data_IF_516343070834
#
_entry.id   IF_516343070834
#
_cell.length_a   1.000
_cell.length_b   1.000
_cell.length_c   1.000
_cell.angle_alpha   90.00
_cell.angle_beta   90.00
_cell.angle_gamma   90.00
#
_symmetry.space_group_name_H-M   'P 1'
#
loop_
_entity.id
_entity.type
_entity.pdbx_description
1 polymer ?
#
# COMPACT_ATOMS: atom_id res chain seq x y z
N UNK A 1 3.66 -7.77 -20.74
CA UNK A 1 2.29 -8.01 -20.25
C UNK A 1 1.75 -9.07 -19.29
N UNK A 2 0.97 -8.79 -18.39
CA UNK A 2 0.40 -9.99 -17.39
C UNK A 2 -0.43 -10.87 -18.37
N UNK A 3 -0.12 -12.35 -17.58
CA UNK A 3 -0.96 -13.39 -18.33
C UNK A 3 -2.68 -13.07 -17.19
N UNK A 4 -3.42 -12.76 -18.15
CA UNK A 4 -4.83 -12.53 -17.62
C UNK A 4 -5.29 -13.90 -16.61
N UNK A 5 -5.40 -14.96 -17.14
CA UNK A 5 -5.10 -16.39 -17.09
C UNK A 5 -4.66 -16.75 -15.68
N UNK A 6 -3.57 -16.35 -15.70
CA UNK A 6 -3.07 -16.22 -14.37
C UNK A 6 -3.37 -15.20 -12.72
N UNK A 7 -3.63 -14.21 -13.48
CA UNK A 7 -4.38 -13.18 -12.39
C UNK A 7 -5.39 -13.82 -12.03
N UNK A 8 -6.44 -14.04 -12.72
CA UNK A 8 -8.00 -14.80 -12.33
C UNK A 8 -7.72 -16.14 -11.38
N UNK A 9 -6.97 -16.87 -11.59
CA UNK A 9 -6.56 -17.95 -10.79
C UNK A 9 -5.95 -17.54 -9.36
N UNK A 10 -4.88 -16.80 -9.72
CA UNK A 10 -4.78 -16.07 -8.32
C UNK A 10 -5.69 -15.58 -7.37
N UNK A 11 -6.42 -15.03 -8.07
CA UNK A 11 -7.80 -14.33 -7.15
C UNK A 11 -8.60 -15.81 -6.20
N UNK A 12 -8.36 -16.90 -6.41
CA UNK A 12 -8.94 -17.59 -6.22
C UNK A 12 -8.55 -18.35 -4.19
N UNK A 13 -7.21 -18.01 -4.14
CA UNK A 13 -6.83 -18.25 -2.87
C UNK A 13 -6.18 -17.28 -1.69
N UNK A 14 -5.93 -17.33 -0.78
CA UNK A 14 -5.34 -16.32 -0.05
C UNK A 14 -3.61 -17.06 -0.51
N UNK A 15 -2.94 -15.99 0.17
CA UNK A 15 -1.58 -15.84 -0.37
C UNK A 15 -1.11 -16.78 0.46
N UNK A 16 -0.96 -17.18 1.61
CA UNK A 16 -0.29 -17.96 2.79
C UNK A 16 -0.99 -19.44 2.35
N UNK A 17 -1.84 -19.83 2.12
CA UNK A 17 -2.32 -20.85 1.31
C UNK A 17 -1.84 -21.50 0.24
N UNK A 18 -1.17 -20.46 -0.88
CA UNK A 18 -0.59 -20.79 -2.03
C UNK A 18 0.57 -20.74 -1.86
N UNK A 19 1.40 -20.22 -0.73
CA UNK A 19 2.77 -20.39 -0.39
C UNK A 19 2.96 -21.37 0.11
N UNK A 20 2.07 -22.33 1.08
CA UNK A 20 2.29 -23.52 1.95
C UNK A 20 1.87 -24.56 1.39
N UNK A 21 0.97 -24.46 0.11
CA UNK A 21 0.48 -25.46 -1.10
C UNK A 21 1.98 -25.77 -1.89
N UNK A 22 2.05 -24.11 -2.21
CA UNK A 22 3.92 -24.23 -3.25
C UNK A 22 4.77 -25.01 -2.41
N UNK A 23 5.63 -24.90 -1.26
CA UNK A 23 6.41 -25.45 -0.75
C UNK A 23 6.17 -26.68 -0.38
N UNK A 24 4.91 -27.62 0.10
CA UNK A 24 4.21 -28.56 0.39
C UNK A 24 4.89 -29.69 -1.19
N UNK A 25 4.27 -29.03 -2.72
CA UNK A 25 4.30 -29.55 -3.35
C UNK A 25 5.66 -29.73 -4.08
N UNK A 26 6.67 -28.34 -3.73
CA UNK A 26 7.77 -28.46 -3.73
C UNK A 26 8.55 -29.73 -3.49
N UNK A 27 8.50 -29.74 -2.50
CA UNK A 27 9.02 -30.91 -1.45
C UNK A 27 8.63 -32.45 -1.85
N UNK A 28 7.47 -32.69 -2.39
CA UNK A 28 6.81 -33.76 -3.10
C UNK A 28 7.34 -33.90 -4.27
N UNK A 29 7.44 -32.95 -5.21
CA UNK A 29 8.38 -33.60 -6.42
C UNK A 29 9.93 -33.88 -6.60
N UNK A 30 10.44 -32.75 -5.44
CA UNK A 30 11.78 -33.18 -5.27
C UNK A 30 12.48 -34.80 -4.96
N UNK A 31 11.20 -35.78 -3.34
CA UNK A 31 11.27 -36.42 -3.26
C UNK A 31 11.02 -37.53 -4.14
N UNK A 32 10.26 -36.98 -5.33
CA UNK A 32 9.59 -38.34 -6.08
C UNK A 32 10.35 -37.98 -7.82
N UNK A 33 11.28 -37.12 -7.89
CA UNK A 33 11.77 -36.37 -8.76
C UNK A 33 11.58 -37.43 -10.15
N UNK A 34 12.29 -38.59 -10.09
CA UNK A 34 12.53 -39.03 -11.23
C UNK A 34 11.67 -40.09 -11.51
N UNK A 35 10.46 -40.78 -10.82
CA UNK A 35 9.36 -41.29 -11.51
C UNK A 35 8.28 -39.84 -12.10
N UNK A 36 8.24 -38.78 -11.57
CA UNK A 36 7.51 -37.89 -12.23
C UNK A 36 8.24 -37.27 -13.97
N UNK A 37 9.79 -37.41 -13.72
CA UNK A 37 10.37 -37.55 -14.93
C UNK A 37 9.74 -38.30 -15.94
N UNK A 38 9.90 -39.05 -15.42
CA UNK A 38 9.55 -40.09 -16.83
C UNK A 38 8.14 -40.07 -17.35
N UNK A 39 7.21 -39.41 -16.77
CA UNK A 39 6.38 -38.90 -17.22
C UNK A 39 5.73 -37.46 -17.73
N UNK A 40 7.23 -36.53 -17.55
CA UNK A 40 7.25 -35.62 -18.15
C UNK A 40 6.83 -34.03 -17.59
N UNK A 41 7.46 -34.37 -16.36
CA UNK A 41 7.82 -33.09 -15.11
C UNK A 41 9.09 -33.40 -14.76
N UNK A 42 10.11 -32.79 -15.78
CA UNK A 42 11.48 -32.67 -15.84
C UNK A 42 11.64 -31.68 -14.89
N UNK A 43 12.93 -31.77 -14.24
CA UNK A 43 13.81 -31.42 -12.86
C UNK A 43 13.77 -29.51 -13.00
N UNK A 44 13.17 -29.35 -14.26
CA UNK A 44 13.13 -27.32 -14.71
C UNK A 44 12.18 -27.17 -14.25
N UNK A 45 10.71 -28.33 -14.20
CA UNK A 45 9.57 -27.76 -13.72
C UNK A 45 9.60 -27.25 -12.33
N UNK A 46 10.40 -28.69 -11.63
CA UNK A 46 10.84 -28.88 -9.99
C UNK A 46 11.34 -26.96 -9.62
N UNK A 47 12.24 -26.62 -10.32
CA UNK A 47 12.95 -25.28 -10.25
C UNK A 47 12.23 -24.18 -10.89
N UNK A 48 11.56 -24.43 -11.38
CA UNK A 48 10.48 -23.14 -12.19
C UNK A 48 9.22 -22.99 -10.74
N UNK A 49 8.67 -24.28 -10.43
CA UNK A 49 7.91 -24.10 -8.75
C UNK A 49 8.46 -23.72 -7.69
N UNK A 50 10.17 -23.77 -7.53
CA UNK A 50 10.70 -23.36 -6.43
C UNK A 50 10.91 -21.82 -6.67
N UNK A 51 11.11 -21.35 -7.88
CA UNK A 51 11.46 -20.18 -8.42
C UNK A 51 9.99 -19.06 -8.14
N UNK A 52 9.11 -19.69 -8.64
CA UNK A 52 7.81 -18.74 -8.48
C UNK A 52 7.26 -18.68 -6.44
N UNK A 53 7.69 -19.63 -6.18
CA UNK A 53 6.91 -19.97 -4.64
C UNK A 53 8.22 -18.92 -3.67
N UNK A 54 9.82 -18.82 -4.51
CA UNK A 54 10.21 -18.14 -3.63
C UNK A 54 10.43 -16.32 -4.22
N UNK A 55 9.89 -16.71 -5.38
CA UNK A 55 9.24 -14.80 -5.74
C UNK A 55 8.48 -14.47 -5.03
N UNK A 56 7.28 -15.24 -4.46
CA UNK A 56 5.93 -15.00 -3.74
C UNK A 56 6.11 -14.59 -2.62
N UNK A 57 7.79 -15.41 -2.06
CA UNK A 57 8.04 -15.04 -0.42
C UNK A 57 8.72 -13.74 -0.51
N UNK A 58 9.56 -13.05 -1.79
CA UNK A 58 10.27 -11.75 -1.77
C UNK A 58 8.97 -10.92 -2.16
N UNK A 59 8.02 -11.11 -2.95
CA UNK A 59 7.04 -10.45 -3.05
C UNK A 59 6.31 -9.57 -1.63
N UNK A 60 6.24 -10.56 -0.54
CA UNK A 60 5.40 -10.20 0.92
C UNK A 60 6.65 -9.46 1.65
N UNK A 61 7.89 -10.04 1.62
CA UNK A 61 8.81 -9.71 2.50
C UNK A 61 8.97 -8.07 1.90
N UNK A 62 9.25 -7.39 0.39
CA UNK A 62 9.09 -6.51 -0.30
C UNK A 62 7.85 -5.42 0.31
N UNK A 63 6.71 -6.20 0.64
CA UNK A 63 5.66 -5.68 0.72
C UNK A 63 5.54 -5.19 1.58
N UNK A 64 5.89 -5.77 2.86
CA UNK A 64 6.02 -5.44 4.39
C UNK A 64 6.61 -4.27 4.36
N UNK A 65 8.10 -4.37 3.69
CA UNK A 65 9.15 -2.73 3.77
C UNK A 65 8.27 -1.61 2.93
N UNK A 66 7.16 -1.77 2.12
CA UNK A 66 6.57 -0.81 1.86
C UNK A 66 5.34 -0.22 2.29
N UNK A 67 4.99 -1.26 3.33
CA UNK A 67 3.80 -0.64 3.93
C UNK A 67 4.44 0.19 5.18
N UNK A 68 5.74 -0.01 6.15
CA UNK A 68 6.39 0.50 7.06
C UNK A 68 6.78 1.73 6.27
N UNK A 69 7.40 2.20 4.94
CA UNK A 69 8.35 3.25 4.30
C UNK A 69 6.14 3.80 4.12
N UNK A 70 5.38 3.70 3.77
CA UNK A 70 4.53 4.01 3.30
C UNK A 70 3.55 4.51 4.88
N UNK A 71 3.79 4.07 5.64
CA UNK A 71 3.30 4.67 7.32
C UNK A 71 4.29 5.92 7.42
N UNK A 72 5.43 5.51 7.22
CA UNK A 72 6.78 6.76 7.74
C UNK A 72 6.21 7.86 6.51
N UNK A 73 6.30 7.64 5.34
CA UNK A 73 5.75 8.91 4.43
C UNK A 73 4.44 9.76 4.83
N UNK A 74 3.13 8.69 5.35
CA UNK A 74 1.72 9.73 5.93
C UNK A 74 2.21 10.15 7.36
N UNK A 75 3.10 10.01 8.09
CA UNK A 75 3.86 10.86 9.38
C UNK A 75 4.79 12.02 8.59
N UNK A 76 5.21 11.78 7.67
CA UNK A 76 6.75 12.72 7.41
C UNK A 76 5.63 13.89 6.56
N UNK A 77 4.45 13.06 5.34
CA UNK A 77 2.85 14.54 5.26
C UNK A 77 2.22 15.16 6.28
N UNK A 78 2.13 14.46 7.49
CA UNK A 78 1.53 15.10 8.40
C UNK A 78 2.34 16.14 9.46
N UNK A 79 3.79 15.94 9.33
CA UNK A 79 4.83 16.53 9.49
C UNK A 79 4.80 17.65 9.02
N UNK A 80 5.22 17.84 7.62
CA UNK A 80 5.13 18.73 6.53
C UNK A 80 3.63 19.25 7.08
N UNK A 81 2.73 19.09 6.60
CA UNK A 81 1.52 19.84 6.97
C UNK A 81 1.21 20.94 8.12
N UNK A 82 1.68 20.08 8.96
CA UNK A 82 1.83 20.74 10.62
C UNK A 82 2.89 22.11 10.94
N UNK A 83 3.90 21.72 10.33
CA UNK A 83 4.99 23.17 10.24
C UNK A 83 4.39 23.76 9.20
N UNK A 84 4.27 23.70 7.71
CA UNK A 84 3.18 24.34 6.87
C UNK A 84 2.59 25.40 8.13
N UNK A 85 1.54 24.87 8.66
CA UNK A 85 0.79 25.52 9.19
C UNK A 85 1.22 26.43 10.32
N UNK A 86 2.40 26.05 11.30
CA UNK A 86 3.04 26.68 11.89
C UNK A 86 3.51 27.62 11.56
N UNK A 87 4.31 27.67 10.49
CA UNK A 87 5.05 28.34 10.08
C UNK A 87 3.81 30.25 9.58
N UNK A 88 2.90 29.33 8.53
CA UNK A 88 2.15 30.79 8.28
C UNK A 88 1.58 31.28 9.68
N UNK A 89 1.43 30.63 10.67
CA UNK A 89 0.71 31.35 11.96
C UNK A 89 1.91 32.28 11.95
N UNK A 90 3.17 32.18 12.32
CA UNK A 90 4.23 32.59 12.89
C UNK A 90 4.48 33.60 12.36
N UNK A 91 4.35 33.48 10.76
CA UNK A 91 4.25 34.67 9.77
C UNK A 91 3.32 36.08 9.73
N UNK A 92 1.97 35.22 9.59
CA UNK A 92 1.27 36.23 9.97
C UNK A 92 1.25 37.12 11.58
N UNK A 93 1.31 36.77 12.25
CA UNK A 93 1.86 37.49 13.60
C UNK A 93 2.82 38.21 13.15
N UNK A 94 4.14 37.90 12.99
CA UNK A 94 5.28 38.70 12.46
C UNK A 94 4.97 39.99 11.66
N UNK A 95 4.32 39.57 10.45
CA UNK A 95 3.63 40.65 9.67
C UNK A 95 2.74 41.44 10.32
N UNK A 96 1.98 41.44 10.86
CA UNK A 96 1.37 42.41 11.87
C UNK A 96 1.75 43.25 12.27
N UNK A 97 2.50 43.18 13.25
CA UNK A 97 3.73 43.53 13.98
C UNK A 97 4.29 44.48 13.28
N UNK A 98 5.16 43.89 12.13
CA UNK A 98 6.04 44.66 11.49
C UNK A 98 5.15 46.04 10.74
N UNK A 99 4.21 45.82 9.96
CA UNK A 99 3.54 46.51 9.20
C UNK A 99 2.42 47.59 9.89
N UNK A 100 2.67 47.25 11.33
CA UNK A 100 1.66 48.03 12.17
C UNK A 100 3.21 49.36 12.71
N UNK A 101 3.94 48.84 12.42
CA UNK A 101 5.40 50.17 13.00
C UNK A 101 5.76 51.11 11.43
N UNK A 102 5.12 50.74 10.87
CA UNK A 102 5.58 51.38 9.26
C UNK A 102 4.71 50.91 8.41
N UNK A 103 4.57 51.36 7.01
CA UNK A 103 4.13 50.45 6.11
C UNK A 103 5.55 50.47 5.21
N UNK A 104 5.51 48.99 4.52
CA UNK A 104 6.85 48.66 4.09
C UNK A 104 5.90 48.95 1.85
N UNK A 105 6.54 49.98 1.67
CA UNK A 105 5.78 49.96 -0.14
C UNK A 105 5.44 48.57 -0.67
N UNK A 106 4.39 48.57 -1.04
CA UNK A 106 4.33 47.43 -1.84
C UNK A 106 3.54 45.93 -1.40
N UNK A 107 3.40 45.98 0.02
CA UNK A 107 2.98 44.96 0.95
C UNK A 107 2.27 45.66 2.16
N UNK A 108 0.80 44.85 1.79
CA UNK A 108 -0.20 45.09 2.66
C UNK A 108 -0.69 43.65 3.30
N UNK A 109 -1.14 43.74 4.29
CA UNK A 109 -1.46 42.32 5.44
C UNK A 109 -3.22 42.00 4.25
N UNK A 110 -3.71 42.21 3.36
CA UNK A 110 -4.15 41.78 2.53
C UNK A 110 -4.07 40.72 2.16
N UNK A 111 -2.73 41.09 1.38
CA UNK A 111 -1.87 40.60 0.29
C UNK A 111 -1.41 38.86 1.24
N UNK A 112 -1.56 38.78 2.50
CA UNK A 112 -1.61 37.57 2.91
C UNK A 112 -2.79 37.23 3.64
N UNK A 113 -3.93 37.24 3.94
CA UNK A 113 -5.25 36.39 4.14
C UNK A 113 -5.52 35.38 3.06
N UNK A 114 -5.86 34.71 3.58
CA UNK A 114 -6.62 33.64 3.22
C UNK A 114 -7.74 33.78 2.66
N UNK A 115 -7.92 33.98 1.02
CA UNK A 115 -9.45 33.92 0.55
C UNK A 115 -10.46 33.08 1.18
N UNK A 116 -9.51 31.89 1.47
CA UNK A 116 -10.87 30.46 1.37
C UNK A 116 -10.55 29.81 2.81
N UNK A 117 -11.23 28.78 2.72
CA UNK A 117 -11.37 27.75 4.42
C UNK A 117 -10.06 27.26 4.31
N UNK A 118 -10.12 27.22 6.29
CA UNK A 118 -8.62 26.64 6.68
C UNK A 118 -7.94 25.80 6.22
N UNK A 119 -6.47 25.74 5.76
CA UNK A 119 -5.94 25.34 4.92
C UNK A 119 -5.86 23.66 5.52
N UNK A 120 -6.52 22.84 4.84
CA UNK A 120 -6.88 21.65 5.49
C UNK A 120 -5.68 20.30 5.00
N UNK A 121 -5.70 20.68 3.25
CA UNK A 121 -4.78 19.75 2.81
C UNK A 121 -3.41 20.24 2.53
N UNK A 122 -2.44 19.35 2.27
CA UNK A 122 -0.96 19.65 1.60
C UNK A 122 -0.75 20.55 0.31
N UNK A 123 -1.70 20.03 -0.76
CA UNK A 123 -1.76 21.17 -2.00
C UNK A 123 -2.34 22.51 -1.23
N UNK A 124 -3.05 22.85 -0.94
CA UNK A 124 -3.71 24.23 -0.22
C UNK A 124 -2.82 24.61 0.11
N UNK A 125 -2.34 24.30 1.33
CA UNK A 125 -1.27 24.74 2.13
C UNK A 125 0.08 25.68 1.32
N UNK A 126 0.52 24.30 0.58
CA UNK A 126 1.97 24.50 -0.74
C UNK A 126 1.53 25.79 -1.67
N UNK A 127 -0.10 25.90 -2.08
CA UNK A 127 -0.21 26.72 -2.98
C UNK A 127 -0.16 27.98 -2.35
N UNK A 128 -0.91 27.72 -1.07
CA UNK A 128 -0.20 29.14 -0.02
C UNK A 128 0.97 29.97 -0.16
N UNK A 129 1.70 28.95 0.48
CA UNK A 129 2.99 29.39 0.16
C UNK A 129 4.00 29.76 -0.75
N UNK A 130 3.24 29.08 -2.06
CA UNK A 130 4.19 29.73 -3.08
C UNK A 130 3.62 30.81 -3.64
N UNK A 131 2.06 31.18 -3.31
CA UNK A 131 1.74 32.76 -3.25
C UNK A 131 2.17 33.91 -2.51
N UNK A 132 2.48 33.30 -1.24
CA UNK A 132 3.02 34.41 -0.27
C UNK A 132 4.42 34.73 -0.39
N UNK A 133 5.48 33.65 -0.96
CA UNK A 133 7.34 33.52 -0.69
C UNK A 133 7.05 34.78 -1.68
N UNK A 134 7.21 35.20 -2.77
CA UNK A 134 7.38 36.79 -3.72
C UNK A 134 7.53 38.17 -2.77
N UNK A 135 6.55 37.90 -2.33
CA UNK A 135 5.72 38.72 -1.83
C UNK A 135 6.33 39.15 -0.22
N UNK A 136 6.99 38.26 0.54
CA UNK A 136 7.92 38.63 1.75
C UNK A 136 9.63 38.84 1.69
N UNK A 137 9.70 39.06 0.48
CA UNK A 137 11.12 39.41 -0.10
C UNK A 137 11.58 40.61 0.34
N UNK A 138 10.58 41.60 -0.09
CA UNK A 138 10.96 43.16 0.42
C UNK A 138 10.77 43.24 2.11
N UNK A 139 10.20 42.22 2.66
CA UNK A 139 9.96 42.50 4.19
C UNK A 139 10.82 41.60 5.13
N UNK A 140 11.57 40.73 4.07
CA UNK A 140 12.62 39.89 5.21
C UNK A 140 13.45 40.83 6.08
N UNK A 141 14.24 41.65 5.68
CA UNK A 141 14.79 42.14 6.67
C UNK A 141 14.01 42.47 8.04
N UNK A 142 13.34 43.12 7.63
CA UNK A 142 11.72 43.65 8.97
C UNK A 142 11.67 42.06 10.35
N UNK A 143 11.10 41.12 9.05
CA UNK A 143 11.20 40.10 9.85
C UNK A 143 11.88 39.50 10.34
N UNK A 144 13.55 39.22 10.47
CA UNK A 144 14.46 38.43 10.56
C UNK A 144 14.71 38.48 11.61
N UNK A 145 14.19 39.71 12.74
CA UNK A 145 14.10 39.31 14.01
C UNK A 145 13.29 38.18 14.82
N UNK A 146 12.40 37.45 13.83
CA UNK A 146 11.22 36.95 14.38
C UNK A 146 11.63 34.93 14.17
N UNK A 147 12.90 35.48 12.96
CA UNK A 147 12.91 34.05 12.28
C UNK A 147 14.51 34.24 12.49
N UNK A 148 15.41 34.38 14.08
CA UNK A 148 16.53 33.96 14.12
C UNK A 148 17.33 34.32 13.34
N UNK A 149 17.55 35.52 12.57
CA UNK A 149 17.97 36.36 11.20
C UNK A 149 17.82 35.85 10.23
N UNK A 150 17.16 34.48 9.83
CA UNK A 150 17.12 33.70 8.59
C UNK A 150 15.32 34.45 8.18
N UNK A 151 16.07 34.48 6.66
CA UNK A 151 14.65 35.40 5.54
C UNK A 151 13.46 34.37 5.92
N UNK A 152 12.41 34.81 6.10
CA UNK A 152 10.68 34.12 5.95
C UNK A 152 10.48 33.68 4.23
N UNK A 153 10.94 34.64 3.28
CA UNK A 153 10.95 33.97 1.88
C UNK A 153 11.77 32.87 2.04
N UNK A 154 12.86 32.30 2.46
CA UNK A 154 13.54 31.10 2.42
C UNK A 154 13.03 29.92 3.07
N UNK A 155 12.51 30.06 4.65
CA UNK A 155 12.20 29.46 5.10
C UNK A 155 10.55 28.86 4.09
N UNK A 156 9.96 29.73 4.15
CA UNK A 156 8.47 29.39 2.76
C UNK A 156 8.70 28.81 2.26
N UNK A 157 10.09 28.82 1.35
CA UNK A 157 10.29 28.42 0.19
C UNK A 157 10.53 26.59 -0.02
N UNK A 158 11.51 26.62 1.72
CA UNK A 158 12.22 25.26 2.21
C UNK A 158 10.27 24.79 2.24
N UNK A 159 9.52 25.17 3.12
CA UNK A 159 8.44 24.51 3.45
C UNK A 159 7.74 23.93 2.31
N UNK A 160 7.71 25.10 1.08
CA UNK A 160 7.02 24.41 -0.11
C UNK A 160 7.56 23.65 -0.87
N UNK A 161 8.57 23.24 -0.51
CA UNK A 161 9.56 21.73 -1.29
C UNK A 161 9.54 20.55 -0.47
N UNK A 162 9.54 20.67 0.81
CA UNK A 162 9.17 19.70 1.50
C UNK A 162 7.86 19.12 1.33
N UNK A 163 6.43 19.96 1.75
CA UNK A 163 5.14 19.91 1.04
C UNK A 163 4.65 18.97 -0.66
N UNK A 164 5.43 19.67 -1.27
CA UNK A 164 5.45 19.58 -2.48
C UNK A 164 6.21 17.80 -2.86
N UNK A 165 7.57 17.66 -2.31
CA UNK A 165 8.02 16.44 -1.93
C UNK A 165 6.58 15.32 -1.80
N UNK A 166 6.35 15.06 -0.29
CA UNK A 166 5.95 14.92 0.43
C UNK A 166 4.17 14.06 -0.84
N UNK A 167 3.73 14.92 -1.17
CA UNK A 167 2.77 14.97 -2.40
C UNK A 167 2.72 14.08 -3.41
N UNK A 168 4.11 14.51 -4.06
CA UNK A 168 4.56 13.54 -5.13
C UNK A 168 4.53 12.25 -4.76
N UNK A 169 5.41 12.11 -3.73
CA UNK A 169 5.74 10.58 -3.03
C UNK A 169 4.48 10.07 -3.00
N UNK A 170 3.51 10.07 -2.20
CA UNK A 170 2.29 9.89 -2.22
C UNK A 170 1.14 9.80 -3.17
N UNK A 171 1.52 10.23 -4.12
CA UNK A 171 0.72 9.84 -5.89
C UNK A 171 1.05 9.09 -6.53
N UNK A 172 2.54 9.06 -6.48
CA UNK A 172 3.34 7.77 -7.02
C UNK A 172 2.89 6.62 -6.28
N UNK A 173 2.53 6.70 -5.08
CA UNK A 173 2.71 5.63 -4.39
C UNK A 173 1.30 5.08 -4.82
N UNK A 174 0.19 5.82 -4.82
CA UNK A 174 -0.81 5.23 -5.04
C UNK A 174 -1.27 5.03 -6.59
N UNK A 175 -0.83 5.07 -7.24
CA UNK A 175 -0.48 5.02 -9.14
C UNK A 175 0.10 3.52 -9.19
N UNK A 176 1.21 3.10 -8.08
CA UNK A 176 1.65 1.70 -8.47
C UNK A 176 0.90 0.78 -7.46
N UNK A 177 0.26 1.02 -6.84
CA UNK A 177 -0.71 -0.07 -5.63
C UNK A 177 -1.20 -1.10 -6.89
N UNK A 178 -2.42 -0.74 -7.84
CA UNK A 178 -2.53 -1.59 -8.97
C UNK A 178 -1.73 -2.49 -9.62
N UNK A 179 -0.71 -1.97 -9.79
CA UNK A 179 0.37 -3.09 -10.46
C UNK A 179 1.02 -3.76 -9.69
N UNK A 180 1.21 -3.67 -8.65
CA UNK A 180 1.35 -4.09 -7.48
C UNK A 180 0.48 -5.68 -7.38
N UNK A 181 -0.78 -4.94 -7.12
CA UNK A 181 -1.56 -6.09 -6.90
C UNK A 181 -2.06 -7.00 -8.13
N UNK A 182 -1.73 -6.50 -9.09
CA UNK A 182 -1.75 -7.38 -10.13
C UNK A 182 -0.29 -8.35 -10.45
N UNK A 183 0.53 -7.70 -10.30
CA UNK A 183 1.71 -8.81 -10.25
C UNK A 183 1.69 -9.82 -9.25
N UNK A 184 1.20 -9.77 -8.05
CA UNK A 184 1.00 -10.67 -7.15
C UNK A 184 0.02 -11.40 -7.30
N UNK A 185 -0.93 -11.12 -7.82
CA UNK A 185 -2.26 -12.45 -8.47
C UNK A 185 -1.75 -12.93 -9.61
N UNK A 186 -0.55 -12.72 -10.23
CA UNK A 186 -0.72 -13.20 -11.94
C UNK A 186 0.48 -13.97 -10.98
N UNK A 187 2.01 -14.07 -9.78
CA UNK A 187 2.83 -14.74 -9.35
C UNK A 187 1.68 -16.07 -8.58
N UNK A 188 0.81 -15.84 -7.50
CA UNK A 188 0.13 -16.87 -7.12
C UNK A 188 -0.40 -17.35 -8.29
N UNK A 189 -1.29 -17.07 -9.35
CA UNK A 189 -1.81 -17.72 -10.39
C UNK A 189 -0.56 -18.86 -10.73
N UNK A 190 0.61 -18.72 -10.93
CA UNK A 190 1.59 -19.22 -11.38
C UNK A 190 2.07 -20.56 -10.49
N UNK A 191 2.12 -20.26 -9.34
CA UNK A 191 2.06 -21.20 -8.29
C UNK A 191 1.12 -22.16 -8.41
N UNK A 192 -0.35 -22.09 -8.31
CA UNK A 192 -0.88 -22.95 -8.39
C UNK A 192 -1.05 -23.48 -9.74
N UNK A 193 -1.00 -23.17 -10.81
CA UNK A 193 -0.82 -23.48 -12.45
C UNK A 193 0.43 -24.38 -12.41
N UNK A 194 1.50 -24.76 -11.80
CA UNK A 194 2.46 -25.33 -11.68
C UNK A 194 1.89 -26.41 -11.05
N UNK A 195 1.39 -26.44 -9.58
CA UNK A 195 0.88 -27.33 -8.65
C UNK A 195 0.14 -28.00 -9.44
N UNK A 196 -0.92 -27.56 -10.20
CA UNK A 196 -1.81 -28.23 -10.48
C UNK A 196 -1.24 -29.34 -11.88
N UNK A 197 -0.53 -29.17 -12.95
CA UNK A 197 0.54 -29.65 -13.57
C UNK A 197 0.83 -30.90 -13.03
N UNK A 198 1.86 -30.39 -11.65
CA UNK A 198 2.61 -31.52 -10.92
C UNK A 198 0.97 -32.51 -10.71
N UNK A 199 -0.15 -32.07 -10.05
CA UNK A 199 -0.76 -32.80 -9.16
C UNK A 199 -1.78 -33.89 -10.37
N UNK A 200 -1.52 -33.07 -11.58
CA UNK A 200 -1.53 -33.92 -13.33
C UNK A 200 -0.71 -35.34 -13.16
N UNK A 201 0.64 -34.62 -13.84
CA UNK A 201 1.39 -35.80 -13.70
C UNK A 201 1.78 -36.86 -12.67
N UNK A 202 1.74 -36.68 -11.53
CA UNK A 202 1.65 -37.56 -10.57
C UNK A 202 0.79 -38.79 -10.27
N UNK A 203 -0.48 -38.04 -10.78
CA UNK A 203 -1.65 -39.31 -10.77
C UNK A 203 -1.50 -40.47 -12.02
N UNK A 204 -0.60 -39.91 -13.02
CA UNK A 204 -0.16 -40.61 -13.83
C UNK A 204 1.08 -41.33 -13.83
N UNK A 205 1.94 -40.81 -12.94
CA UNK A 205 3.09 -41.34 -12.88
C UNK A 205 3.08 -42.53 -11.15
N UNK A 206 2.26 -42.38 -10.58
CA UNK A 206 1.50 -42.93 -9.79
C UNK A 206 0.25 -44.10 -9.53
N UNK A 207 -0.18 -44.07 -10.49
CA UNK A 207 -1.13 -44.97 -11.17
C UNK A 207 -1.42 -46.52 -10.21
N UNK A 208 -2.22 -46.84 -9.77
CA UNK A 208 -2.08 -47.88 -8.65
C UNK A 208 -1.48 -47.77 -7.51
N UNK A 209 -1.01 -46.95 -7.01
CA UNK A 209 -0.41 -46.30 -6.19
C UNK A 209 -1.18 -45.38 -5.13
N UNK A 210 -2.33 -45.41 -4.56
CA UNK A 210 -3.34 -44.83 -4.01
C UNK A 210 -2.45 -43.90 -2.69
N UNK A 211 -1.32 -43.84 -2.07
CA UNK A 211 -0.74 -43.62 -0.87
C UNK A 211 0.05 -42.58 -1.28
N UNK A 212 1.09 -42.87 -2.55
CA UNK A 212 1.49 -41.85 -3.07
C UNK A 212 1.08 -40.81 -4.11
N UNK A 213 -0.32 -41.04 -4.84
CA UNK A 213 -1.13 -40.03 -4.97
C UNK A 213 -1.48 -39.47 -4.22
N UNK A 214 -1.88 -39.39 -3.24
CA UNK A 214 -1.99 -39.20 -1.88
C UNK A 214 -1.61 -37.45 -1.26
N UNK A 215 0.05 -37.93 -1.82
CA UNK A 215 0.81 -36.93 -1.40
C UNK A 215 0.91 -35.64 -2.62
N UNK A 216 -0.32 -36.02 -3.37
CA UNK A 216 -0.36 -34.74 -4.49
C UNK A 216 -1.63 -34.21 -4.72
N UNK A 217 -1.69 -33.40 -3.55
CA UNK A 217 -2.90 -32.39 -3.66
C UNK A 217 -3.08 -31.30 -3.64
N UNK A 218 -4.11 -30.72 -3.21
CA UNK A 218 -4.31 -29.22 -3.07
C UNK A 218 -5.18 -28.69 -2.15
N UNK A 219 -4.75 -29.59 -0.85
CA UNK A 219 -5.86 -29.32 0.04
C UNK A 219 -5.64 -28.00 1.04
N UNK A 220 -3.67 -27.62 1.09
CA UNK A 220 -3.47 -26.65 1.69
C UNK A 220 -4.00 -25.19 1.27
N UNK A 221 -4.47 -24.67 0.20
CA UNK A 221 -5.31 -23.96 -0.72
C UNK A 221 -7.02 -24.28 -0.14
N UNK A 222 -7.44 -24.99 0.69
CA UNK A 222 -8.56 -24.80 0.98
C UNK A 222 -8.87 -24.88 2.41
N UNK A 223 -7.49 -25.47 2.97
CA UNK A 223 -7.61 -24.78 4.53
C UNK A 223 -7.89 -23.53 5.01
N UNK A 224 -7.97 -22.79 4.19
CA UNK A 224 -7.62 -21.12 5.01
C UNK A 224 -9.81 -20.94 4.37
N UNK A 225 -10.47 -21.33 4.13
CA UNK A 225 -12.23 -21.06 4.17
C UNK A 225 -12.26 -20.99 5.23
N UNK A 226 -11.86 -22.01 6.37
CA UNK A 226 -13.14 -21.97 7.70
C UNK A 226 -13.25 -20.79 8.40
N UNK A 227 -12.57 -19.63 8.07
CA UNK A 227 -12.70 -18.41 8.72
C UNK A 227 -13.04 -16.95 8.79
N UNK A 228 -14.26 -17.13 7.74
CA UNK A 228 -15.20 -16.26 7.06
C UNK A 228 -16.63 -16.64 7.11
N UNK A 229 -16.88 -18.29 7.28
CA UNK A 229 -18.23 -18.42 7.25
C UNK A 229 -19.02 -18.81 8.51
N UNK A 230 -18.82 -17.79 9.79
CA UNK A 230 -20.02 -18.21 10.95
C UNK A 230 -20.22 -16.51 11.49
N UNK A 231 -20.35 -15.33 10.58
CA UNK A 231 -21.20 -14.23 11.56
C UNK A 231 -22.62 -14.54 11.03
N UNK A 232 -23.12 -15.07 12.42
CA UNK A 232 -24.45 -15.64 11.90
C UNK A 232 -25.69 -14.09 12.60
N UNK A 233 -26.44 -14.20 11.48
CA UNK A 233 -27.21 -12.90 12.01
C UNK A 233 -28.07 -12.81 12.96
N UNK A 234 -27.91 -11.76 13.74
CA UNK A 234 -28.12 -12.03 15.30
C UNK A 234 -29.51 -11.62 15.63
N UNK A 235 -29.95 -12.57 16.75
CA UNK A 235 -31.37 -12.06 17.48
C UNK A 235 -32.22 -10.92 17.05
N UNK A 236 -33.26 -11.54 15.97
CA UNK A 236 -34.37 -10.22 16.31
C UNK A 236 -35.27 -10.67 17.26
N UNK A 237 -36.09 -9.79 18.07
CA UNK A 237 -36.90 -9.90 19.32
C UNK A 237 -38.05 -9.70 18.95
N UNK A 238 -39.03 -11.01 19.35
CA UNK A 238 -40.05 -10.55 19.70
C UNK A 238 -41.23 -10.20 18.75
N UNK A 239 -41.78 -11.86 18.62
CA UNK A 239 -43.55 -11.77 18.51
C UNK A 239 -43.56 -12.88 19.41
N UNK A 240 -44.99 -12.26 20.23
CA UNK A 240 -45.71 -13.39 21.40
C UNK A 240 -46.51 -13.66 20.38
N UNK A 241 -47.20 -14.83 21.11
CA UNK A 241 -48.31 -15.94 20.59
C UNK A 241 -49.29 -15.35 20.63
N UNK A 242 -50.24 -15.27 20.00
CA UNK A 242 -51.26 -14.87 20.23
C UNK A 242 -52.33 -15.83 20.70
N UNK A 243 -53.05 -15.87 21.98
CA UNK A 243 -53.90 -17.39 22.48
C UNK A 243 -54.95 -17.57 21.53
N UNK A 244 -55.71 -18.47 20.82
CA UNK A 244 -56.94 -18.66 20.54
C UNK A 244 -57.98 -18.88 21.58
N UNK A 245 -59.26 -17.92 21.90
CA UNK A 245 -60.09 -18.00 22.59
C UNK A 245 -61.25 -19.32 21.90
N UNK A 246 -60.97 -20.23 22.51
CA UNK A 246 -62.51 -20.94 22.98
C UNK A 246 -62.60 -22.17 23.93
#
# INVERSE_FOLDING_TARGET
MLDQRLVEKGRQFAVDAVQKQGLFSYASAREHQAPLQLRGWPETMTDDLKAAVDALAAFLAARGVSFDEAKGLTQEEGAARSDGKVLIRVLREALIIVLKKGPVEGVSMEQFTNPGSALQSTKEIAAYLNAIGPKLVPVDAQLGRFFEGQKASELVKAAWERLRMADMTQEQARKDLPQETLALLELKGRVIDLVEELNGVARIAFEGQAELRAKFNKDLLYHGRRSHAKAAPGDAPGNAPVAPEA
#
